data_IF_031053642463
#
_entry.id   IF_031053642463
#
_cell.length_a   1.000
_cell.length_b   1.000
_cell.length_c   1.000
_cell.angle_alpha   90.00
_cell.angle_beta   90.00
_cell.angle_gamma   90.00
#
_symmetry.space_group_name_H-M   'P 1'
#
loop_
_entity.id
_entity.type
_entity.pdbx_description
1 polymer ?
#
# COMPACT_ATOMS: atom_id res chain seq x y z
N UNK A 1 9.95 -25.81 18.61
CA UNK A 1 10.27 -26.34 17.04
C UNK A 1 9.10 -26.60 16.35
N UNK A 2 9.07 -25.68 15.23
CA UNK A 2 7.81 -26.30 14.66
C UNK A 2 8.45 -26.58 13.40
N UNK A 3 8.21 -27.89 12.86
CA UNK A 3 8.26 -28.30 11.60
C UNK A 3 7.39 -27.68 10.44
N UNK A 4 7.78 -26.89 9.71
CA UNK A 4 6.71 -26.55 8.03
C UNK A 4 6.63 -27.87 7.35
N UNK A 5 5.37 -28.09 7.39
CA UNK A 5 5.21 -29.25 6.11
C UNK A 5 5.48 -28.33 5.40
N UNK A 6 6.03 -29.46 4.32
CA UNK A 6 6.53 -29.02 3.06
C UNK A 6 4.84 -29.43 1.73
N UNK A 7 4.27 -28.35 1.91
CA UNK A 7 3.08 -28.44 1.05
C UNK A 7 2.77 -26.73 -0.17
N UNK A 8 3.03 -27.37 -1.67
CA UNK A 8 3.05 -26.36 -2.59
C UNK A 8 2.39 -25.16 -2.17
N UNK A 9 2.75 -24.50 -1.38
CA UNK A 9 2.01 -22.87 -1.08
C UNK A 9 2.99 -22.08 -1.65
N UNK A 10 2.12 -21.75 -2.53
CA UNK A 10 2.61 -19.88 -3.26
C UNK A 10 2.85 -19.49 -2.18
N UNK A 11 4.10 -18.92 -2.62
CA UNK A 11 4.79 -17.44 -1.33
C UNK A 11 3.40 -16.64 -1.51
N UNK A 12 3.29 -16.27 -0.61
CA UNK A 12 1.83 -15.12 -0.31
C UNK A 12 2.51 -14.37 -0.53
N UNK A 13 1.82 -13.53 -1.60
CA UNK A 13 2.73 -12.07 -2.44
C UNK A 13 2.95 -11.10 -0.52
N UNK A 14 1.96 -11.12 -0.20
CA UNK A 14 1.34 -9.85 0.78
C UNK A 14 2.17 -10.28 2.07
N UNK A 15 3.41 -9.51 1.79
CA UNK A 15 4.58 -9.56 3.08
C UNK A 15 5.75 -8.75 2.48
N UNK A 16 6.29 -8.26 3.79
CA UNK A 16 7.17 -7.25 3.72
C UNK A 16 6.84 -5.97 2.96
N UNK A 17 7.68 -5.34 2.41
CA UNK A 17 7.18 -3.72 2.05
C UNK A 17 7.01 -2.99 0.72
N UNK A 18 5.51 -3.24 0.73
CA UNK A 18 5.12 -2.25 -0.74
C UNK A 18 5.19 -1.06 -0.95
N UNK A 19 5.39 -0.15 -1.72
CA UNK A 19 5.20 1.27 -2.21
C UNK A 19 3.90 1.21 -3.02
N UNK A 20 2.78 2.54 -2.32
CA UNK A 20 1.93 2.35 -3.33
C UNK A 20 2.25 3.27 -4.63
N UNK A 21 2.32 2.67 -5.41
CA UNK A 21 3.18 3.92 -6.41
C UNK A 21 2.48 5.43 -7.11
N UNK A 22 2.37 7.12 -7.36
CA UNK A 22 1.85 7.48 -7.76
C UNK A 22 2.00 7.48 -9.35
N UNK A 23 1.53 7.66 -10.17
CA UNK A 23 1.46 7.91 -11.71
C UNK A 23 1.95 9.82 -11.80
N UNK A 24 3.56 9.46 -12.67
CA UNK A 24 4.05 10.54 -12.95
C UNK A 24 2.86 11.33 -14.27
N UNK A 25 3.01 12.64 -14.18
CA UNK A 25 2.06 12.84 -15.47
C UNK A 25 3.44 14.03 -16.39
N UNK A 26 2.96 14.01 -17.52
CA UNK A 26 3.79 14.59 -18.77
C UNK A 26 3.17 15.95 -18.83
N UNK A 27 3.91 16.74 -19.43
CA UNK A 27 3.45 18.60 -20.10
C UNK A 27 1.47 18.31 -20.61
N UNK A 28 1.71 17.85 -20.94
CA UNK A 28 0.43 17.25 -21.86
C UNK A 28 -0.90 16.44 -20.77
N UNK A 29 -0.45 16.47 -19.72
CA UNK A 29 -1.28 15.67 -18.29
C UNK A 29 -1.61 14.26 -19.12
N UNK A 30 -1.27 13.62 -19.80
CA UNK A 30 -1.14 11.88 -19.71
C UNK A 30 -0.40 11.59 -19.03
N UNK A 31 -0.56 10.02 -18.70
CA UNK A 31 0.52 9.21 -17.57
C UNK A 31 2.10 9.76 -18.07
N UNK A 32 2.80 9.68 -17.58
CA UNK A 32 4.32 8.91 -17.79
C UNK A 32 4.91 7.65 -17.85
N UNK A 33 4.48 6.42 -18.55
CA UNK A 33 4.16 5.44 -18.13
C UNK A 33 6.02 5.10 -17.58
N UNK A 34 7.07 5.21 -18.42
CA UNK A 34 8.23 5.55 -18.87
C UNK A 34 9.01 5.51 -17.23
N UNK A 35 8.55 7.16 -16.51
CA UNK A 35 8.94 7.04 -15.59
C UNK A 35 8.35 6.39 -14.18
N UNK A 36 6.89 6.24 -14.72
CA UNK A 36 6.26 5.21 -13.55
C UNK A 36 7.00 3.80 -13.63
N UNK A 37 7.51 2.83 -14.43
CA UNK A 37 8.34 1.67 -14.62
C UNK A 37 9.47 2.27 -14.03
N UNK A 38 10.03 3.35 -14.12
CA UNK A 38 11.76 3.99 -13.66
C UNK A 38 11.71 3.37 -11.87
N UNK A 39 10.39 4.52 -11.73
CA UNK A 39 10.31 5.11 -10.14
C UNK A 39 10.24 3.37 -9.65
N UNK A 40 8.81 2.38 -10.73
CA UNK A 40 9.12 0.87 -9.81
C UNK A 40 10.65 -0.19 -9.65
N UNK A 41 11.03 0.19 -10.69
CA UNK A 41 12.55 -0.56 -10.74
C UNK A 41 13.49 0.04 -9.36
N UNK A 42 13.70 1.23 -9.54
CA UNK A 42 14.09 1.38 -8.55
C UNK A 42 13.93 1.02 -6.82
N UNK A 43 12.94 0.79 -6.83
CA UNK A 43 11.71 0.56 -5.33
C UNK A 43 11.98 -0.93 -4.92
N UNK A 44 11.97 -1.50 -6.55
CA UNK A 44 12.58 -3.03 -6.25
C UNK A 44 13.61 -3.48 -5.72
N UNK A 45 14.85 -2.29 -6.64
CA UNK A 45 16.34 -2.38 -6.04
C UNK A 45 16.52 -2.09 -5.23
N UNK A 46 15.62 -1.36 -4.85
CA UNK A 46 16.01 -0.25 -3.05
C UNK A 46 15.59 -1.90 -1.81
N UNK A 47 14.60 -2.60 -2.46
CA UNK A 47 14.26 -3.77 -1.76
C UNK A 47 12.75 -4.01 -1.28
N UNK A 48 12.21 -3.13 -1.73
CA UNK A 48 10.98 -3.43 -1.88
C UNK A 48 10.24 -5.05 -2.13
N UNK A 49 9.26 -5.27 -1.81
CA UNK A 49 8.61 -6.89 -2.02
C UNK A 49 8.15 -6.98 -3.57
N UNK A 50 6.84 -5.65 -3.87
CA UNK A 50 6.04 -5.50 -4.79
C UNK A 50 5.87 -4.32 -5.03
N UNK A 51 5.35 -4.36 -5.92
CA UNK A 51 5.10 -2.25 -5.87
C UNK A 51 3.37 -2.49 -6.17
N UNK A 52 2.48 -1.73 -5.30
CA UNK A 52 0.93 -1.14 -5.34
C UNK A 52 0.69 -0.16 -6.67
N UNK A 53 -0.20 -1.11 -7.33
CA UNK A 53 -0.47 0.43 -8.56
C UNK A 53 -1.73 0.81 -8.70
N UNK A 54 -2.73 1.51 -9.73
CA UNK A 54 -4.14 1.56 -9.37
C UNK A 54 -4.63 2.28 -7.86
N UNK A 55 -4.06 2.13 -6.60
CA UNK A 55 -4.51 2.49 -5.17
C UNK A 55 -4.93 3.94 -5.60
N UNK A 56 -5.25 4.39 -4.33
CA UNK A 56 -5.78 6.17 -4.23
C UNK A 56 -4.16 6.69 -4.59
N UNK A 57 -3.03 6.54 -4.06
CA UNK A 57 -1.78 7.14 -4.60
C UNK A 57 -1.55 7.29 -5.76
N UNK A 58 -2.24 6.26 -6.95
CA UNK A 58 -2.19 6.19 -8.17
C UNK A 58 -2.92 6.83 -8.98
N UNK A 59 -3.65 7.94 -8.37
CA UNK A 59 -4.34 8.60 -9.26
C UNK A 59 -5.54 7.94 -9.86
N UNK A 60 -6.37 6.85 -9.83
CA UNK A 60 -6.94 5.92 -10.18
C UNK A 60 -8.10 6.71 -10.50
N UNK A 61 -8.78 7.11 -10.02
CA UNK A 61 -10.17 8.24 -9.83
C UNK A 61 -10.12 8.97 -10.96
N UNK A 62 -8.72 9.83 -11.30
CA UNK A 62 -8.05 10.70 -12.49
C UNK A 62 -7.40 9.81 -14.18
N UNK A 63 -7.63 8.94 -14.10
CA UNK A 63 -6.88 7.88 -15.43
C UNK A 63 -8.42 7.45 -15.65
N UNK A 64 -8.45 6.71 -16.89
CA UNK A 64 -9.29 5.90 -17.81
C UNK A 64 -9.19 4.83 -17.53
N UNK A 65 -9.61 3.89 -17.59
CA UNK A 65 -9.76 2.23 -17.36
C UNK A 65 -8.38 1.56 -18.66
N UNK A 66 -8.79 1.91 -19.38
CA UNK A 66 -7.22 1.63 -20.66
C UNK A 66 -6.01 2.28 -19.91
N UNK A 67 -5.70 3.91 -19.51
CA UNK A 67 -4.63 4.20 -18.95
C UNK A 67 -4.27 3.70 -17.85
N UNK A 68 -5.05 2.88 -16.85
CA UNK A 68 -4.83 2.03 -15.89
C UNK A 68 -4.54 0.52 -16.25
N UNK A 69 -5.12 0.12 -16.99
CA UNK A 69 -4.66 -1.01 -17.70
C UNK A 69 -3.42 -1.17 -18.49
N UNK A 70 -3.07 -0.06 -19.37
CA UNK A 70 -1.52 0.09 -20.00
C UNK A 70 -0.48 0.10 -18.46
N UNK A 71 -0.56 0.71 -17.62
CA UNK A 71 0.17 1.19 -16.85
C UNK A 71 0.37 -0.06 -16.14
N UNK A 72 -0.53 -0.90 -15.45
CA UNK A 72 -0.29 -2.17 -15.48
C UNK A 72 0.48 -3.02 -16.03
N UNK A 73 -0.22 -3.27 -17.41
CA UNK A 73 0.64 -3.84 -18.18
C UNK A 73 2.80 -3.58 -18.80
N UNK A 74 2.56 -2.26 -18.14
CA UNK A 74 4.16 -2.23 -19.11
C UNK A 74 5.18 -2.02 -17.77
N UNK A 75 4.14 -2.05 -16.33
CA UNK A 75 5.07 -2.37 -15.07
C UNK A 75 5.39 -3.95 -15.51
N UNK A 76 4.19 -4.89 -15.23
CA UNK A 76 4.62 -5.89 -15.34
C UNK A 76 5.41 -6.90 -16.44
N UNK A 77 4.94 -6.07 -18.10
CA UNK A 77 6.56 -6.35 -19.13
C UNK A 77 7.83 -5.90 -18.54
N UNK A 78 8.27 -4.77 -17.79
CA UNK A 78 9.20 -4.94 -17.06
C UNK A 78 9.99 -5.71 -15.78
N UNK A 79 9.07 -7.00 -15.91
CA UNK A 79 9.46 -7.75 -15.25
C UNK A 79 9.07 -7.41 -13.56
N UNK A 80 8.43 -6.32 -13.46
CA UNK A 80 8.46 -6.08 -11.84
C UNK A 80 6.88 -7.18 -11.09
N UNK A 81 6.58 -7.42 -10.32
CA UNK A 81 5.85 -8.01 -9.13
C UNK A 81 4.68 -7.00 -8.72
N UNK A 82 3.90 -6.93 -9.45
CA UNK A 82 3.03 -5.83 -9.74
C UNK A 82 1.51 -6.48 -8.97
N UNK A 83 1.26 -5.67 -7.44
CA UNK A 83 -0.14 -5.34 -6.80
C UNK A 83 -1.51 -4.46 -7.58
N UNK A 84 -2.58 -4.86 -7.86
CA UNK A 84 -3.25 -4.19 -8.62
C UNK A 84 -4.16 -3.62 -7.85
N UNK A 85 -4.63 -2.21 -7.70
CA UNK A 85 -5.48 -1.64 -7.23
C UNK A 85 -7.16 -1.55 -8.60
N UNK A 86 -8.36 -2.75 -8.27
CA UNK A 86 -9.49 -2.57 -8.91
C UNK A 86 -10.25 -1.86 -8.85
N UNK A 87 -10.15 -0.62 -7.66
CA UNK A 87 -11.01 0.59 -7.25
C UNK A 87 -12.00 1.14 -8.29
N UNK A 88 -13.33 0.93 -8.63
CA UNK A 88 -13.93 1.59 -9.59
C UNK A 88 -15.71 1.96 -8.67
N UNK A 89 -16.08 2.83 -9.32
CA UNK A 89 -17.42 3.06 -9.53
C UNK A 89 -18.84 2.28 -9.52
N UNK A 90 -18.52 1.11 -9.91
CA UNK A 90 -19.14 0.30 -10.72
C UNK A 90 -18.75 -1.11 -10.72
N UNK A 91 -18.81 -2.45 -10.57
CA UNK A 91 -18.42 -4.14 -10.79
C UNK A 91 -18.52 -4.38 -11.98
N UNK A 92 -18.72 -3.87 -13.21
CA UNK A 92 -18.08 -4.15 -14.51
C UNK A 92 -16.42 -3.54 -14.47
N UNK A 93 -16.56 -2.43 -14.20
CA UNK A 93 -15.57 -1.86 -14.60
C UNK A 93 -14.07 -2.73 -13.66
N UNK A 94 -14.44 -2.88 -12.35
CA UNK A 94 -13.43 -3.69 -11.16
C UNK A 94 -13.30 -5.13 -12.07
N UNK A 95 -14.22 -5.36 -12.39
CA UNK A 95 -14.04 -6.93 -13.24
C UNK A 95 -13.10 -6.72 -14.14
N UNK A 96 -13.54 -5.90 -14.90
CA UNK A 96 -12.81 -5.73 -16.07
C UNK A 96 -11.03 -5.79 -15.71
N UNK A 97 -10.95 -4.58 -14.69
CA UNK A 97 -9.50 -4.75 -14.20
C UNK A 97 -8.86 -5.83 -14.19
N UNK A 98 -9.76 -6.44 -12.91
CA UNK A 98 -9.19 -7.79 -12.29
C UNK A 98 -8.73 -9.05 -13.20
N UNK A 99 -9.90 -8.89 -14.44
CA UNK A 99 -9.64 -10.00 -15.20
C UNK A 99 -8.20 -9.67 -16.40
N UNK A 100 -8.03 -8.02 -16.41
CA UNK A 100 -7.00 -7.39 -17.00
C UNK A 100 -5.52 -8.17 -16.25
N UNK A 101 -5.78 -7.53 -14.82
CA UNK A 101 -4.37 -8.07 -14.18
C UNK A 101 -3.93 -9.27 -14.38
N UNK A 102 -5.12 -10.72 -14.15
CA UNK A 102 -4.49 -11.62 -13.92
C UNK A 102 -3.87 -11.95 -15.54
N UNK A 103 -4.91 -11.67 -16.82
CA UNK A 103 -4.08 -11.78 -18.32
C UNK A 103 -2.42 -11.23 -18.43
N UNK A 104 -2.42 -10.17 -17.50
CA UNK A 104 -0.63 -9.21 -17.88
C UNK A 104 -0.37 -10.04 -16.56
N UNK A 105 -0.30 -10.80 -16.17
CA UNK A 105 0.43 -11.28 -15.05
C UNK A 105 0.80 -10.60 -13.66
N UNK A 106 -0.44 -9.67 -12.99
CA UNK A 106 -0.20 -9.69 -11.64
C UNK A 106 -0.05 -10.23 -10.52
N UNK A 107 0.75 -10.43 -9.94
CA UNK A 107 1.09 -11.17 -8.82
C UNK A 107 0.27 -10.63 -7.37
N UNK A 108 -1.06 -9.69 -7.19
CA UNK A 108 -2.05 -9.79 -6.25
C UNK A 108 -3.05 -8.67 -6.83
N UNK A 109 -4.03 -8.73 -6.04
CA UNK A 109 -4.98 -7.99 -6.15
C UNK A 109 -5.03 -6.72 -4.72
N UNK A 110 -5.36 -5.63 -4.41
CA UNK A 110 -6.24 -4.87 -3.74
C UNK A 110 -7.70 -4.99 -4.12
N UNK A 111 -8.28 -5.16 -3.55
CA UNK A 111 -9.87 -4.92 -3.50
C UNK A 111 -10.64 -3.94 -2.83
N UNK A 112 -10.97 -2.92 -3.27
CA UNK A 112 -11.81 -1.72 -2.22
C UNK A 112 -12.99 -2.09 -2.50
N UNK A 113 -13.92 -1.85 -1.56
CA UNK A 113 -15.50 -1.75 -1.84
C UNK A 113 -15.75 -0.65 -2.54
N UNK A 114 -17.27 -1.12 -3.30
CA UNK A 114 -17.78 -0.32 -4.49
C UNK A 114 -17.98 1.33 -3.85
N UNK A 115 -17.45 2.35 -4.41
CA UNK A 115 -17.50 3.43 -4.05
C UNK A 115 -18.74 4.37 -4.37
N UNK A 116 -19.03 5.39 -3.80
CA UNK A 116 -20.27 6.36 -3.97
C UNK A 116 -21.30 5.91 -4.56
N UNK A 117 -21.71 4.14 -3.79
CA UNK A 117 -22.70 4.12 -3.83
C UNK A 117 -23.80 4.25 -2.80
N UNK A 118 -24.63 4.32 -3.40
CA UNK A 118 -25.86 4.62 -2.50
C UNK A 118 -26.25 3.05 -2.16
N UNK A 119 -26.82 3.00 -0.65
CA UNK A 119 -27.31 2.31 -0.35
C UNK A 119 -26.73 0.90 -0.49
N UNK A 120 -24.94 0.54 0.00
CA UNK A 120 -23.90 -0.45 0.03
C UNK A 120 -24.19 -1.08 0.89
N UNK A 121 -25.55 -2.01 0.74
CA UNK A 121 -25.75 -3.03 1.90
C UNK A 121 -24.52 -4.25 1.90
N UNK A 122 -24.56 -4.74 3.07
CA UNK A 122 -23.85 -6.01 2.95
C UNK A 122 -23.55 -7.10 1.65
N UNK A 123 -24.77 -6.99 1.43
CA UNK A 123 -25.07 -8.11 -0.11
C UNK A 123 -24.85 -7.71 -1.25
N UNK A 124 -24.88 -6.16 -1.38
CA UNK A 124 -24.37 -5.71 -2.29
C UNK A 124 -22.91 -5.30 -2.38
N UNK A 125 -22.20 -5.09 -1.55
CA UNK A 125 -20.89 -5.01 -1.09
C UNK A 125 -20.35 -6.34 -1.37
N UNK A 126 -20.55 -7.80 -0.65
CA UNK A 126 -20.53 -9.13 -1.13
C UNK A 126 -20.90 -9.55 -2.54
N UNK A 127 -21.62 -9.58 -3.01
CA UNK A 127 -22.08 -9.42 -4.73
C UNK A 127 -20.73 -8.72 -5.67
N UNK A 128 -20.76 -7.49 -5.17
CA UNK A 128 -19.09 -6.55 -5.85
C UNK A 128 -18.24 -7.44 -5.65
N UNK A 129 -17.33 -7.82 -4.42
CA UNK A 129 -16.41 -8.58 -3.97
C UNK A 129 -16.27 -9.70 -4.61
N UNK A 130 -17.10 -10.41 -4.84
CA UNK A 130 -17.25 -12.04 -5.75
C UNK A 130 -17.12 -11.99 -6.72
N UNK A 131 -17.62 -10.62 -7.69
CA UNK A 131 -17.21 -10.83 -8.83
C UNK A 131 -15.87 -10.02 -9.16
N UNK A 132 -15.32 -9.18 -8.40
CA UNK A 132 -13.83 -9.08 -9.05
C UNK A 132 -13.23 -10.75 -8.60
N UNK A 133 -13.12 -11.36 -7.50
CA UNK A 133 -12.36 -12.59 -7.10
C UNK A 133 -12.99 -13.66 -7.84
N UNK A 134 -14.22 -13.95 -8.67
CA UNK A 134 -14.37 -14.89 -9.71
C UNK A 134 -13.74 -14.52 -11.14
N UNK A 135 -13.11 -13.01 -11.40
CA UNK A 135 -12.54 -12.83 -12.48
C UNK A 135 -11.34 -12.92 -12.51
N UNK A 136 -10.54 -12.80 -11.33
CA UNK A 136 -8.93 -13.33 -11.14
C UNK A 136 -8.55 -14.22 -10.60
N UNK A 137 -9.42 -15.91 -10.35
CA UNK A 137 -9.44 -16.66 -9.69
C UNK A 137 -7.56 -17.24 -9.13
N UNK A 138 -6.95 -17.12 -10.51
CA UNK A 138 -5.45 -17.52 -10.20
C UNK A 138 -4.86 -16.28 -9.17
N UNK A 139 -4.92 -15.28 -9.17
CA UNK A 139 -4.53 -14.20 -8.47
C UNK A 139 -4.82 -14.11 -7.34
N UNK A 140 -3.89 -14.05 -6.23
CA UNK A 140 -3.77 -13.84 -4.89
C UNK A 140 -4.51 -12.29 -4.67
N UNK A 141 -5.54 -12.20 -3.82
CA UNK A 141 -6.16 -10.88 -3.56
C UNK A 141 -6.08 -10.69 -1.63
N UNK A 142 -6.47 -9.45 -1.69
CA UNK A 142 -6.39 -8.79 -0.38
C UNK A 142 -7.83 -7.57 -0.68
N UNK A 143 -8.32 -7.74 0.65
CA UNK A 143 -9.59 -6.12 0.98
C UNK A 143 -8.98 -5.60 1.59
N UNK A 144 -9.37 -4.34 1.01
CA UNK A 144 -8.23 -3.31 1.55
C UNK A 144 -9.60 -1.99 1.95
N UNK A 145 -9.94 -2.47 3.36
CA UNK A 145 -10.45 -1.63 4.38
C UNK A 145 -10.14 -0.57 4.83
N UNK A 146 -10.46 0.89 4.55
CA UNK A 146 -10.67 2.44 4.97
C UNK A 146 -11.77 2.98 5.04
N UNK A 147 -11.70 3.38 6.03
CA UNK A 147 -12.57 4.58 5.86
C UNK A 147 -13.41 5.46 5.03
N UNK A 148 -12.46 6.38 4.28
CA UNK A 148 -12.57 6.89 3.26
C UNK A 148 -13.59 6.27 2.15
N UNK A 149 -13.61 4.63 1.69
CA UNK A 149 -14.47 3.96 1.03
C UNK A 149 -15.54 3.86 1.75
N UNK A 150 -16.48 4.35 2.74
CA UNK A 150 -18.00 4.33 3.45
C UNK A 150 -18.03 3.28 3.58
N UNK A 151 -17.23 2.37 3.64
CA UNK A 151 -17.90 0.80 3.97
C UNK A 151 -16.60 -0.12 4.72
N UNK A 152 -16.85 -0.61 5.79
CA UNK A 152 -15.83 -1.63 6.46
C UNK A 152 -16.77 -2.89 6.31
N UNK A 153 -15.52 -3.62 5.61
CA UNK A 153 -15.65 -4.93 5.61
C UNK A 153 -15.09 -5.71 7.11
N UNK A 154 -16.20 -6.16 7.74
CA UNK A 154 -15.88 -6.76 9.30
C UNK A 154 -15.81 -8.38 8.77
N UNK A 155 -15.60 -8.98 9.99
CA UNK A 155 -15.27 -10.41 9.71
C UNK A 155 -16.10 -11.80 9.16
N UNK A 156 -17.22 -11.52 9.85
CA UNK A 156 -18.71 -12.01 8.58
C UNK A 156 -18.38 -12.25 7.49
N UNK A 157 -18.12 -11.27 6.96
CA UNK A 157 -18.74 -10.87 5.70
C UNK A 157 -16.81 -11.20 4.50
N UNK A 158 -15.99 -11.15 5.02
CA UNK A 158 -14.74 -11.38 4.79
C UNK A 158 -14.64 -12.94 4.44
N UNK A 159 -15.08 -13.97 5.86
CA UNK A 159 -15.07 -15.13 6.25
C UNK A 159 -16.42 -16.00 5.13
N UNK A 160 -17.23 -15.27 4.87
CA UNK A 160 -18.46 -15.50 4.04
C UNK A 160 -18.06 -15.52 2.66
N UNK A 161 -16.86 -14.62 2.20
CA UNK A 161 -16.13 -14.78 0.70
C UNK A 161 -15.57 -15.53 0.66
N UNK A 162 -14.08 -15.93 1.70
CA UNK A 162 -12.98 -16.53 1.98
C UNK A 162 -13.64 -17.96 1.64
N UNK A 163 -14.92 -18.28 2.26
CA UNK A 163 -14.78 -19.88 1.99
C UNK A 163 -15.82 -20.20 0.22
N UNK A 164 -15.80 -18.69 -0.29
CA UNK A 164 -16.28 -19.33 -1.69
C UNK A 164 -15.15 -18.98 -2.43
N UNK A 165 -13.81 -18.48 -1.89
CA UNK A 165 -12.68 -17.47 -2.67
C UNK A 165 -11.19 -17.60 -2.28
N UNK A 166 -10.90 -18.89 -2.49
CA UNK A 166 -9.68 -19.03 -1.44
C UNK A 166 -8.58 -17.95 -2.03
N UNK A 167 -8.23 -17.76 -3.46
CA UNK A 167 -7.61 -16.40 -3.24
C UNK A 167 -8.01 -15.21 -3.15
N UNK A 168 -8.61 -14.98 -1.70
CA UNK A 168 -8.95 -14.10 -0.77
C UNK A 168 -8.17 -14.48 0.52
N UNK A 169 -6.61 -14.14 -0.08
CA UNK A 169 -5.46 -14.59 1.27
C UNK A 169 -5.47 -13.48 1.86
N UNK A 170 -5.72 -12.51 2.59
CA UNK A 170 -5.43 -10.95 3.56
C UNK A 170 -6.50 -9.76 3.14
N UNK A 171 -5.93 -8.94 4.45
CA UNK A 171 -6.75 -7.90 4.85
C UNK A 171 -5.63 -6.84 5.06
N UNK A 172 -5.84 -5.61 4.45
CA UNK A 172 -5.25 -4.42 4.10
C UNK A 172 -5.77 -3.61 5.19
N UNK A 173 -5.67 -2.99 6.35
CA UNK A 173 -6.42 -1.91 7.41
C UNK A 173 -5.65 -0.66 7.20
N UNK A 174 -6.45 0.54 6.73
CA UNK A 174 -5.90 1.66 7.01
C UNK A 174 -6.61 2.37 8.14
N UNK A 175 -7.80 1.94 9.00
CA UNK A 175 -8.21 2.68 9.70
C UNK A 175 -7.79 2.93 11.32
N UNK A 176 -6.62 2.71 11.34
CA UNK A 176 -5.90 3.08 12.70
C UNK A 176 -5.78 2.00 13.92
N UNK A 177 -5.24 2.26 14.78
CA UNK A 177 -5.17 0.91 15.96
C UNK A 177 -6.02 0.32 16.18
N UNK A 178 -7.34 0.82 16.39
CA UNK A 178 -8.29 0.39 16.97
C UNK A 178 -8.83 -0.82 15.73
N UNK A 179 -8.77 -0.20 14.66
CA UNK A 179 -9.49 -1.12 13.17
C UNK A 179 -8.51 -2.06 13.26
N UNK A 180 -6.91 -1.91 13.27
CA UNK A 180 -5.37 -2.79 13.09
C UNK A 180 -6.08 -3.92 14.60
N UNK A 181 -6.71 -3.67 15.24
CA UNK A 181 -6.60 -4.78 16.25
C UNK A 181 -7.67 -5.47 15.76
N UNK A 182 -8.78 -4.53 15.52
CA UNK A 182 -9.86 -5.55 15.32
C UNK A 182 -9.56 -6.66 14.08
N UNK A 183 -9.18 -6.07 13.25
CA UNK A 183 -8.54 -7.25 12.01
C UNK A 183 -7.93 -7.93 12.42
N UNK A 184 -6.91 -8.07 13.70
CA UNK A 184 -6.24 -8.90 13.75
C UNK A 184 -6.88 -9.91 14.63
N UNK A 185 -7.65 -9.61 15.76
CA UNK A 185 -8.66 -10.38 16.78
C UNK A 185 -9.61 -10.85 15.96
N UNK A 186 -10.16 -10.17 14.82
CA UNK A 186 -11.28 -11.10 13.90
C UNK A 186 -11.48 -11.30 13.19
N UNK A 187 -9.98 -11.30 12.44
CA UNK A 187 -9.97 -11.95 10.64
C UNK A 187 -8.74 -12.69 10.58
N UNK A 188 -7.38 -12.11 11.40
CA UNK A 188 -6.26 -12.85 10.64
C UNK A 188 -5.63 -13.69 11.87
N UNK A 189 -6.08 -13.57 13.15
CA UNK A 189 -5.92 -14.44 14.28
C UNK A 189 -7.18 -16.26 13.88
N UNK A 190 -7.82 -16.03 13.29
CA UNK A 190 -8.83 -17.17 12.90
C UNK A 190 -8.33 -17.39 11.68
N UNK A 191 -7.69 -17.34 10.92
CA UNK A 191 -7.40 -18.38 10.02
C UNK A 191 -5.76 -18.35 9.70
N UNK A 192 -4.55 -18.69 9.77
CA UNK A 192 -2.78 -18.66 9.47
C UNK A 192 -2.59 -18.65 8.13
N UNK A 193 -3.97 -18.60 7.38
CA UNK A 193 -3.43 -18.70 5.83
C UNK A 193 -3.96 -17.15 5.56
N UNK A 194 -4.43 -16.15 6.18
CA UNK A 194 -4.88 -15.13 5.95
C UNK A 194 -3.65 -14.16 6.52
N UNK A 195 -3.39 -13.36 5.60
CA UNK A 195 -2.06 -11.74 6.18
C UNK A 195 -3.20 -10.60 6.25
N UNK A 196 -2.56 -9.91 7.39
CA UNK A 196 -2.62 -8.90 7.63
C UNK A 196 -1.76 -7.81 7.07
N UNK A 197 -2.05 -6.78 6.18
CA UNK A 197 -1.17 -5.64 5.29
C UNK A 197 -1.64 -4.51 6.44
N UNK A 198 -0.65 -3.53 6.96
CA UNK A 198 -1.18 -2.16 7.70
C UNK A 198 -1.01 -1.18 6.37
N UNK A 199 -1.89 -0.82 6.19
CA UNK A 199 -2.52 0.66 5.31
C UNK A 199 -1.82 1.77 5.79
N UNK A 200 -1.86 2.31 6.73
CA UNK A 200 -1.80 3.98 7.32
C UNK A 200 -0.06 3.85 7.78
N UNK A 201 0.69 5.18 6.87
CA UNK A 201 1.81 4.77 7.25
C UNK A 201 2.21 5.46 8.82
N UNK A 202 1.33 5.38 9.35
CA UNK A 202 1.16 6.36 11.45
C UNK A 202 1.10 5.30 11.96
N UNK A 203 1.13 3.97 11.34
CA UNK A 203 0.92 2.76 12.57
C UNK A 203 1.44 1.51 12.34
N UNK A 204 2.89 1.74 11.20
CA UNK A 204 3.44 0.37 10.90
C UNK A 204 3.81 -0.55 12.12
N UNK A 205 4.69 0.30 13.17
CA UNK A 205 5.48 -0.46 14.55
C UNK A 205 3.73 -0.80 14.84
N UNK A 206 2.52 -0.32 14.93
CA UNK A 206 1.67 -1.28 15.79
C UNK A 206 1.31 -2.70 15.12
N UNK A 207 0.71 -2.14 13.73
CA UNK A 207 0.12 -3.40 12.94
C UNK A 207 1.20 -4.70 13.24
N UNK A 208 2.85 -4.41 13.23
CA UNK A 208 3.76 -5.49 13.08
C UNK A 208 4.00 -6.17 14.57
N UNK A 209 3.78 -5.19 15.43
CA UNK A 209 4.57 -5.51 16.71
C UNK A 209 3.86 -5.94 17.53
N UNK A 210 1.86 -5.64 17.64
CA UNK A 210 1.07 -5.76 18.28
C UNK A 210 -0.23 -6.00 17.44
N UNK A 211 -0.02 -6.72 16.56
CA UNK A 211 -1.21 -7.03 15.22
C UNK A 211 -1.07 -7.86 14.52
N UNK A 212 0.59 -8.44 14.81
CA UNK A 212 1.15 -9.65 13.60
C UNK A 212 0.85 -9.77 12.77
N UNK A 213 0.77 -8.38 12.01
CA UNK A 213 0.86 -7.84 10.23
C UNK A 213 2.16 -8.62 9.73
N UNK A 214 2.22 -8.84 8.74
CA UNK A 214 3.75 -9.34 7.86
C UNK A 214 3.85 -8.95 6.36
N UNK A 215 3.16 -7.43 6.21
CA UNK A 215 3.49 -6.21 5.53
C UNK A 215 2.90 -4.62 5.76
N UNK A 216 3.52 -4.02 4.64
CA UNK A 216 3.03 -2.80 4.90
C UNK A 216 2.71 -2.38 3.34
N UNK A 217 1.68 -1.96 3.01
CA UNK A 217 1.48 -0.88 1.73
C UNK A 217 1.45 0.29 1.61
N UNK A 218 2.55 1.17 1.94
CA UNK A 218 2.93 2.43 1.92
C UNK A 218 2.86 3.42 1.20
N UNK A 219 2.46 4.83 1.14
CA UNK A 219 2.62 6.16 0.75
C UNK A 219 3.73 6.60 0.26
N UNK A 220 4.31 7.01 1.66
CA UNK A 220 5.42 7.77 1.79
C UNK A 220 6.77 6.52 1.54
N UNK A 221 6.78 5.67 1.30
CA UNK A 221 7.71 4.48 0.98
C UNK A 221 8.01 4.68 -0.66
N UNK A 222 7.28 5.20 -1.23
CA UNK A 222 7.13 5.62 -2.55
C UNK A 222 8.47 6.93 -2.94
N UNK A 223 7.89 7.96 -1.69
CA UNK A 223 9.13 9.31 -1.28
C UNK A 223 10.56 8.65 -0.76
N UNK A 224 10.36 7.98 0.04
CA UNK A 224 11.56 7.78 1.18
C UNK A 224 11.56 6.30 1.45
N UNK A 225 11.73 5.46 0.60
CA UNK A 225 12.22 4.10 0.39
C UNK A 225 12.84 3.17 1.78
N UNK A 226 14.27 4.36 2.21
CA UNK A 226 15.30 3.53 2.83
C UNK A 226 14.42 3.88 4.32
N UNK A 227 13.92 4.65 4.47
CA UNK A 227 13.28 4.95 5.92
C UNK A 227 11.97 4.16 5.91
N UNK A 228 11.26 3.86 4.88
CA UNK A 228 10.07 2.61 4.98
C UNK A 228 10.54 1.40 5.35
N UNK A 229 11.47 0.91 4.56
CA UNK A 229 12.00 -0.43 4.33
C UNK A 229 13.10 -0.33 6.22
N UNK A 230 13.36 0.87 6.64
CA UNK A 230 14.27 0.52 7.69
C UNK A 230 13.14 0.41 8.83
N UNK A 231 11.88 1.02 9.26
CA UNK A 231 10.80 1.13 10.16
C UNK A 231 10.15 -0.04 9.72
N UNK A 232 9.83 -0.75 8.68
CA UNK A 232 9.34 -1.90 8.75
C UNK A 232 10.14 -3.04 9.10
N UNK A 233 11.42 -2.90 8.49
CA UNK A 233 12.31 -3.95 9.26
C UNK A 233 12.48 -4.33 11.07
N UNK A 234 12.49 -2.95 11.40
CA UNK A 234 12.85 -2.72 13.00
C UNK A 234 11.55 -3.73 13.51
N UNK A 235 10.56 -2.66 13.18
CA UNK A 235 8.74 -3.41 13.47
C UNK A 235 8.72 -5.09 13.60
N UNK A 236 9.42 -5.87 12.60
CA UNK A 236 9.39 -7.04 12.21
C UNK A 236 10.45 -7.58 13.31
N UNK A 237 11.68 -6.78 13.59
CA UNK A 237 12.64 -7.68 14.84
C UNK A 237 11.37 -7.40 16.45
N UNK A 238 10.92 -6.47 16.31
CA UNK A 238 10.48 -6.22 17.62
C UNK A 238 9.31 -7.08 17.54
N UNK A 239 8.76 -7.41 16.82
CA UNK A 239 7.97 -8.41 16.58
C UNK A 239 8.14 -10.08 17.26
N UNK A 240 8.98 -10.12 17.15
CA UNK A 240 10.14 -11.07 17.24
C UNK A 240 10.78 -11.19 18.73
N UNK A 241 10.52 -10.07 19.12
CA UNK A 241 10.81 -9.36 20.68
C UNK A 241 12.03 -9.07 20.83
N UNK A 242 13.01 -8.49 19.93
CA UNK A 242 14.39 -7.68 20.29
C UNK A 242 13.70 -6.30 20.86
N UNK A 243 13.74 -6.06 22.18
CA UNK A 243 13.89 -4.98 22.64
C UNK A 243 14.71 -3.23 22.20
N UNK A 244 15.78 -3.85 21.58
CA UNK A 244 16.39 -2.61 21.14
C UNK A 244 15.60 -2.35 19.60
N UNK A 245 15.17 -3.82 18.92
CA UNK A 245 14.48 -2.88 17.27
C UNK A 245 13.18 -2.40 17.86
N UNK A 246 12.46 -2.92 19.01
CA UNK A 246 11.20 -2.18 19.59
C UNK A 246 11.39 -0.43 19.67
N UNK A 247 12.35 -0.05 20.72
CA UNK A 247 12.98 1.20 21.01
C UNK A 247 12.92 2.13 19.86
N UNK A 248 13.76 1.31 18.82
CA UNK A 248 14.56 2.02 17.31
C UNK A 248 12.98 2.22 16.71
N UNK A 249 12.31 1.33 16.49
CA UNK A 249 11.43 1.53 15.41
C UNK A 249 10.26 2.51 15.74
N UNK A 250 10.21 2.43 17.20
CA UNK A 250 8.76 3.62 17.92
C UNK A 250 9.51 4.93 17.69
N UNK A 251 11.30 5.39 18.01
CA UNK A 251 11.73 6.68 17.65
C UNK A 251 11.65 7.16 16.18
N UNK A 252 11.77 6.04 15.46
CA UNK A 252 11.53 6.13 13.49
C UNK A 252 10.26 6.73 13.56
N UNK A 253 9.59 5.66 13.81
CA UNK A 253 7.73 6.01 13.37
C UNK A 253 7.44 7.47 14.02
N UNK A 254 7.99 7.91 15.63
CA UNK A 254 7.37 8.64 16.37
C UNK A 254 8.34 10.38 15.09
N UNK A 255 9.77 10.12 14.77
CA UNK A 255 10.01 11.08 13.88
C UNK A 255 9.08 11.47 12.65
N UNK A 256 8.97 10.14 11.83
CA UNK A 256 8.68 10.26 11.01
C UNK A 256 6.81 10.54 10.66
N UNK A 257 6.24 10.27 12.00
CA UNK A 257 4.75 10.87 11.82
C UNK A 257 3.98 11.66 10.98
N UNK A 258 4.86 12.86 10.97
CA UNK A 258 3.97 14.25 10.51
C UNK A 258 4.49 13.71 8.92
N UNK A 259 5.60 13.44 8.16
CA UNK A 259 5.87 13.02 6.66
C UNK A 259 4.66 11.62 6.49
N UNK A 260 4.51 10.81 7.27
CA UNK A 260 3.82 9.74 7.24
C UNK A 260 2.26 9.74 7.08
N UNK A 261 1.67 10.96 7.94
CA UNK A 261 0.48 11.90 8.20
C UNK A 261 0.14 12.36 7.13
N UNK A 262 0.83 12.24 6.41
CA UNK A 262 -0.32 12.92 4.95
C UNK A 262 -0.78 12.35 3.90
N UNK A 263 -0.65 10.84 4.31
CA UNK A 263 -1.69 9.78 3.74
C UNK A 263 -2.80 9.81 4.16
N UNK A 264 -3.48 10.37 5.64
CA UNK A 264 -4.46 10.86 6.10
C UNK A 264 -5.27 11.38 5.74
N UNK A 265 -4.68 12.51 4.79
CA UNK A 265 -5.00 14.26 4.30
C UNK A 265 -5.77 13.82 2.84
N UNK A 266 -6.77 14.35 2.29
CA UNK A 266 -7.38 15.30 1.51
C UNK A 266 -6.21 15.23 0.07
N UNK A 267 -5.00 15.50 0.47
CA UNK A 267 -4.42 16.42 -0.52
C UNK A 267 -2.65 15.40 0.06
N UNK A 268 -3.14 13.83 0.11
CA UNK A 268 -1.91 13.12 0.16
C UNK A 268 -1.34 12.40 -0.96
N UNK A 269 -1.92 12.73 -2.17
CA UNK A 269 -0.47 12.71 -3.64
C UNK A 269 0.37 13.93 -3.94
N UNK A 270 -0.35 14.89 -3.24
CA UNK A 270 0.35 16.03 -3.88
C UNK A 270 1.24 16.46 -2.93
N UNK A 271 1.17 16.14 -1.71
CA UNK A 271 2.20 16.00 -0.62
C UNK A 271 3.25 15.13 -0.77
N UNK A 272 2.74 14.09 -1.59
CA UNK A 272 4.32 12.67 -1.24
C UNK A 272 4.38 13.07 -2.98
N UNK A 273 4.13 13.31 -4.10
CA UNK A 273 4.62 13.90 -5.53
C UNK A 273 5.51 15.22 -5.06
N UNK A 274 4.88 15.83 -4.32
CA UNK A 274 6.26 17.38 -3.62
C UNK A 274 7.17 16.43 -3.00
N UNK A 275 7.15 15.68 -2.06
CA UNK A 275 8.54 15.46 -1.62
C UNK A 275 9.51 14.45 -2.31
N UNK A 276 9.09 13.79 -3.51
CA UNK A 276 9.56 13.30 -4.63
C UNK A 276 10.74 14.38 -5.43
N UNK A 277 9.55 15.24 -5.65
CA UNK A 277 10.04 16.70 -6.29
C UNK A 277 11.53 17.05 -5.53
N UNK A 278 11.51 17.00 -4.33
CA UNK A 278 12.31 18.07 -3.44
C UNK A 278 13.51 16.33 -3.33
N UNK A 279 13.37 15.86 -3.71
CA UNK A 279 14.34 14.37 -3.94
C UNK A 279 15.01 14.30 -5.78
N UNK A 280 14.60 15.38 -6.24
CA UNK A 280 15.18 15.47 -7.75
C UNK A 280 14.47 14.77 -8.58
N UNK A 281 13.09 14.29 -8.47
CA UNK A 281 12.01 13.45 -9.45
C UNK A 281 11.46 14.33 -10.20
N UNK A 282 11.75 15.41 -10.72
CA UNK A 282 11.07 16.21 -11.46
C UNK A 282 9.29 15.76 -12.06
N UNK A 283 9.77 14.43 -12.81
CA UNK A 283 8.25 13.87 -13.52
C UNK A 283 7.10 14.00 -12.94
N UNK A 284 7.26 14.39 -10.80
CA UNK A 284 6.03 14.02 -10.77
C UNK A 284 6.04 15.75 -9.65
N UNK A 285 6.44 16.69 -10.87
CA UNK A 285 5.95 18.05 -10.49
C UNK A 285 4.66 18.05 -10.73
N UNK A 286 4.00 17.63 -12.16
CA UNK A 286 2.87 17.89 -12.51
C UNK A 286 1.76 17.17 -12.40
N UNK A 287 0.38 17.69 -12.08
CA UNK A 287 -0.25 16.73 -11.95
C UNK A 287 -1.63 16.59 -12.92
N UNK A 288 -2.44 16.03 -12.94
CA UNK A 288 -3.53 15.74 -14.13
C UNK A 288 -4.90 16.62 -14.39
N UNK A 289 -4.47 17.12 -13.20
CA UNK A 289 -5.46 18.39 -12.80
C UNK A 289 -4.65 19.68 -12.86
N UNK A 290 -4.71 20.76 -13.44
CA UNK A 290 -3.91 22.18 -13.29
C UNK A 290 -3.92 22.44 -11.74
N UNK A 291 -5.14 22.50 -11.64
CA UNK A 291 -6.07 23.14 -10.14
C UNK A 291 -5.06 22.64 -8.74
N UNK A 292 -4.76 20.86 -8.78
CA UNK A 292 -4.69 19.86 -7.80
C UNK A 292 -3.10 20.35 -7.37
N UNK A 293 -2.71 21.40 -6.73
CA UNK A 293 -1.84 22.26 -6.46
C UNK A 293 -1.95 22.38 -4.99
N UNK A 294 -0.61 21.76 -4.52
CA UNK A 294 -0.55 22.62 -3.15
C UNK A 294 -0.38 24.19 -2.92
N UNK A 295 -0.88 24.57 -1.53
CA UNK A 295 -0.81 26.09 -1.65
C UNK A 295 0.52 26.09 -1.05
N UNK A 296 1.17 27.44 -1.45
CA UNK A 296 2.23 27.89 -0.91
C UNK A 296 2.68 27.47 0.48
N UNK A 297 1.58 27.59 1.48
CA UNK A 297 1.54 27.46 2.74
C UNK A 297 2.14 25.72 3.67
N UNK A 298 1.20 25.06 2.61
CA UNK A 298 1.32 23.48 2.34
C UNK A 298 2.60 23.09 1.83
N UNK A 299 3.18 23.84 0.98
CA UNK A 299 4.26 23.21 0.08
C UNK A 299 5.75 23.69 1.29
N UNK A 300 5.43 25.26 1.88
CA UNK A 300 6.57 25.39 2.71
C UNK A 300 6.28 24.86 4.00
N UNK A 301 5.46 24.20 4.15
CA UNK A 301 5.23 23.69 5.61
C UNK A 301 5.70 21.72 5.32
N UNK A 302 5.39 21.24 4.06
CA UNK A 302 6.27 20.08 3.89
C UNK A 302 7.71 19.74 3.80
N UNK A 303 8.45 20.98 3.00
CA UNK A 303 9.68 21.47 3.10
C UNK A 303 10.39 21.48 4.54
N UNK A 304 9.68 21.97 5.53
CA UNK A 304 10.21 22.06 6.50
C UNK A 304 10.38 21.02 7.64
N UNK A 305 9.01 20.53 7.25
CA UNK A 305 8.97 19.44 8.42
C UNK A 305 10.10 17.99 7.48
N UNK A 306 10.12 17.93 6.12
CA UNK A 306 11.06 17.55 5.57
C UNK A 306 12.50 17.34 5.95
N UNK A 307 12.61 18.91 6.28
CA UNK A 307 14.06 19.18 6.19
C UNK A 307 14.56 18.59 7.74
N UNK A 308 13.71 19.09 8.52
CA UNK A 308 13.49 18.37 10.03
C UNK A 308 13.91 17.15 10.54
N UNK A 309 13.35 16.31 9.58
CA UNK A 309 13.36 15.15 9.61
C UNK A 309 14.61 14.38 9.14
N UNK A 310 15.05 14.80 7.96
CA UNK A 310 16.32 14.51 7.27
C UNK A 310 17.50 14.78 8.08
N UNK A 311 17.54 15.83 9.27
CA UNK A 311 18.67 16.27 9.73
C UNK A 311 18.66 15.26 11.10
N UNK A 312 17.29 15.40 11.93
CA UNK A 312 17.05 14.09 12.14
C UNK A 312 17.67 12.63 12.48
N UNK A 313 17.04 12.20 11.13
CA UNK A 313 17.71 10.91 10.61
C UNK A 313 19.27 10.58 10.86
N UNK A 314 19.90 11.51 9.72
CA UNK A 314 21.24 11.32 9.51
C UNK A 314 21.75 10.97 11.14
N UNK A 315 21.64 11.81 11.65
CA UNK A 315 21.86 12.07 13.54
C UNK A 315 21.99 10.76 13.95
N UNK A 316 20.35 10.33 13.92
CA UNK A 316 19.52 8.70 14.81
C UNK A 316 20.63 8.13 13.79
N UNK A 317 20.30 7.89 12.37
CA UNK A 317 20.74 6.59 11.70
C UNK A 317 21.96 5.86 12.08
N UNK A 318 23.45 7.23 12.06
CA UNK A 318 24.44 7.13 12.73
C UNK A 318 25.07 6.28 13.78
N UNK A 319 24.15 6.30 14.74
CA UNK A 319 24.24 5.50 15.95
C UNK A 319 24.53 4.00 15.81
N UNK A 320 24.87 3.60 14.63
CA UNK A 320 25.05 2.45 14.58
C UNK A 320 24.23 1.00 15.59
N UNK A 321 24.94 0.07 15.91
CA UNK A 321 23.92 -1.36 16.20
C UNK A 321 22.73 -2.23 15.67
N UNK A 322 21.78 -2.03 15.91
CA UNK A 322 20.40 -2.94 15.24
C UNK A 322 20.00 -1.76 13.93
N UNK A 323 20.16 -0.39 14.02
CA UNK A 323 20.09 -0.32 13.06
C UNK A 323 20.45 -0.32 11.77
N UNK A 324 22.17 -0.52 11.37
CA UNK A 324 23.03 -1.36 10.96
C UNK A 324 23.10 -2.52 10.48
N UNK A 325 22.24 -2.88 11.00
CA UNK A 325 21.63 -4.63 10.67
C UNK A 325 20.22 -4.86 10.08
N UNK A 326 19.79 -3.42 9.80
CA UNK A 326 18.36 -3.15 9.01
C UNK A 326 18.50 -2.45 8.10
N UNK A 327 19.77 -1.73 8.17
CA UNK A 327 20.07 -1.39 6.38
C UNK A 327 20.62 -1.63 5.40
#
# INVERSE_FOLDING_TARGET
VYTLKEGNMSKNVFTGTMPALMTPCKADRTPDFDALVKKGKELIDAGMSAVVYCGSMGDWPLLTDEQRMEGVERLAKAGLPVVVGTGAINSKSAVALAAHAQKVGAVGLMVIPRVLSRGSSAAAQKHHFKAILNAAPDVPAIIYNSPVYGFATRADLFFALRAEHPNLVGFKEFGGKDDLRYAAENITSQDDNVTLMVGVDTEVFHGFANCGATGAITGIGTALPKEALLLVSLSMKAAEGNAQARLRALELEEAFSVLASFDEGTDLVLYYKHLLVLNGEDEYRLHFNETDVLSHAQSNYCEQQYKLFQNWFADWSSQGGIISECM
#
